data_IF_872474485612
#
_entry.id   IF_872474485612
#
_cell.length_a   1.000
_cell.length_b   1.000
_cell.length_c   1.000
_cell.angle_alpha   90.00
_cell.angle_beta   90.00
_cell.angle_gamma   90.00
#
_symmetry.space_group_name_H-M   'P 1'
#
loop_
_entity.id
_entity.type
_entity.pdbx_description
1 polymer ?
#
# COMPACT_ATOMS: atom_id res chain seq x y z
N UNK A 1 6.86 1.25 -0.32
CA UNK A 1 6.34 3.15 -0.56
C UNK A 1 7.40 3.40 -1.18
N UNK A 2 7.44 4.41 -2.65
CA UNK A 2 8.26 4.45 -3.68
C UNK A 2 8.26 6.09 -4.16
N UNK A 3 8.94 7.11 -4.05
CA UNK A 3 8.53 8.29 -4.29
C UNK A 3 9.19 8.34 -5.94
N UNK A 4 7.78 8.52 -6.56
CA UNK A 4 8.20 7.77 -8.37
C UNK A 4 8.27 9.30 -9.24
N UNK A 5 7.98 10.25 -8.46
CA UNK A 5 8.29 11.49 -8.86
C UNK A 5 8.15 12.84 -8.00
N UNK A 6 9.56 13.47 -8.08
CA UNK A 6 9.11 14.68 -7.40
C UNK A 6 9.86 15.84 -8.14
N UNK A 7 9.51 16.71 -8.20
CA UNK A 7 9.25 18.13 -9.17
C UNK A 7 8.92 18.99 -8.06
N UNK A 8 8.91 20.26 -8.50
CA UNK A 8 8.36 21.45 -7.81
C UNK A 8 7.47 21.54 -7.69
N UNK A 9 6.83 21.46 -8.88
CA UNK A 9 5.29 21.50 -9.28
C UNK A 9 4.20 20.09 -8.84
N UNK A 10 5.10 19.38 -8.88
CA UNK A 10 4.22 17.89 -8.83
C UNK A 10 5.04 16.77 -8.09
N UNK A 11 4.44 16.62 -7.14
CA UNK A 11 4.62 15.24 -6.38
C UNK A 11 4.04 14.09 -5.90
N UNK A 12 4.58 13.06 -6.71
CA UNK A 12 4.45 11.66 -6.81
C UNK A 12 4.43 10.71 -5.92
N UNK A 13 3.28 10.30 -5.58
CA UNK A 13 3.92 9.04 -4.29
C UNK A 13 2.69 8.09 -4.10
N UNK A 14 3.55 6.68 -4.33
CA UNK A 14 3.50 5.73 -4.15
C UNK A 14 3.34 4.13 -3.54
N UNK A 15 2.46 3.74 -3.02
CA UNK A 15 2.75 2.47 -2.03
C UNK A 15 2.48 0.86 -3.34
N UNK A 16 3.43 0.50 -2.87
CA UNK A 16 3.19 -1.30 -3.61
C UNK A 16 3.91 -1.60 -2.60
N UNK A 17 2.67 -2.85 -1.80
CA UNK A 17 3.49 -3.78 -1.07
C UNK A 17 3.73 -5.23 -1.78
N UNK A 18 5.22 -4.72 -2.29
CA UNK A 18 5.96 -5.83 -3.44
C UNK A 18 6.00 -6.84 -2.33
N UNK A 19 6.93 -6.99 -1.45
CA UNK A 19 7.25 -7.52 -0.48
C UNK A 19 6.16 -8.56 0.41
N UNK A 20 5.28 -8.04 0.54
CA UNK A 20 4.08 -9.39 0.67
C UNK A 20 3.92 -10.16 -0.13
N UNK A 21 3.87 -9.66 -1.77
CA UNK A 21 3.41 -10.24 -3.02
C UNK A 21 4.25 -11.27 -3.01
N UNK A 22 5.74 -11.32 -2.90
CA UNK A 22 6.85 -12.25 -3.14
C UNK A 22 6.54 -12.71 -2.04
N UNK A 23 6.41 -12.80 -0.76
CA UNK A 23 6.40 -13.95 0.22
C UNK A 23 5.80 -14.87 -0.20
N UNK A 24 4.17 -14.10 -0.69
CA UNK A 24 2.87 -15.07 -1.03
C UNK A 24 3.15 -16.24 -2.22
N UNK A 25 3.85 -15.30 -3.21
CA UNK A 25 4.00 -16.03 -4.56
C UNK A 25 5.25 -17.34 -3.77
N UNK A 26 6.01 -17.24 -3.06
CA UNK A 26 7.45 -18.08 -2.48
C UNK A 26 6.48 -19.11 -1.84
N UNK A 27 5.52 -18.91 -0.93
CA UNK A 27 4.89 -19.79 -0.01
C UNK A 27 3.78 -20.42 -1.28
N UNK A 28 3.12 -19.88 -2.58
CA UNK A 28 2.81 -20.68 -3.22
C UNK A 28 3.05 -21.73 -4.26
N UNK A 29 4.24 -21.27 -4.33
CA UNK A 29 5.22 -21.83 -5.07
C UNK A 29 5.62 -23.20 -4.00
N UNK A 30 5.60 -23.19 -3.10
CA UNK A 30 5.98 -24.47 -2.07
C UNK A 30 5.07 -25.09 -1.86
N UNK A 31 3.84 -24.92 -1.90
CA UNK A 31 2.59 -25.42 -1.68
C UNK A 31 2.72 -26.07 -3.09
N UNK A 32 2.83 -25.80 -3.78
CA UNK A 32 2.21 -26.42 -5.30
C UNK A 32 3.42 -27.31 -5.84
N UNK A 33 4.87 -26.89 -5.13
CA UNK A 33 5.39 -28.40 -5.14
C UNK A 33 5.59 -29.38 -4.11
N UNK A 34 5.16 -28.93 -3.05
CA UNK A 34 5.11 -30.19 -2.34
C UNK A 34 3.56 -31.08 -2.39
N UNK A 35 2.43 -30.27 -3.07
CA UNK A 35 1.42 -30.96 -3.94
C UNK A 35 1.78 -31.88 -4.87
N UNK A 36 2.81 -31.84 -5.99
CA UNK A 36 3.35 -32.31 -6.86
C UNK A 36 4.23 -33.60 -6.71
N UNK A 37 4.92 -33.31 -5.40
CA UNK A 37 5.46 -34.59 -4.56
C UNK A 37 4.44 -35.36 -4.48
N UNK A 38 3.48 -35.10 -3.31
CA UNK A 38 2.62 -36.25 -3.33
C UNK A 38 1.64 -36.79 -4.24
N UNK A 39 1.55 -36.20 -5.59
CA UNK A 39 1.07 -36.92 -6.73
C UNK A 39 2.09 -37.61 -7.33
N UNK A 40 3.58 -37.98 -7.08
CA UNK A 40 4.48 -38.50 -7.16
C UNK A 40 4.66 -39.73 -6.29
N UNK A 41 3.63 -39.56 -5.28
CA UNK A 41 3.87 -40.77 -4.07
C UNK A 41 2.09 -41.80 -4.60
N UNK A 42 1.83 -41.06 -5.21
CA UNK A 42 0.31 -41.74 -5.65
C UNK A 42 -1.07 -41.25 -5.01
N UNK A 43 -0.57 -40.62 -3.98
CA UNK A 43 -1.70 -39.37 -3.67
C UNK A 43 -2.58 -38.53 -4.49
N UNK A 44 -2.38 -38.72 -5.77
CA UNK A 44 -2.90 -37.57 -6.33
C UNK A 44 -4.19 -37.10 -6.16
N UNK A 45 -5.07 -37.02 -5.20
CA UNK A 45 -6.13 -36.67 -4.67
C UNK A 45 -5.76 -35.45 -3.77
N UNK A 46 -4.93 -36.09 -3.05
CA UNK A 46 -4.67 -35.46 -1.86
C UNK A 46 -3.69 -33.99 -1.91
N UNK A 47 -2.65 -34.90 -3.09
CA UNK A 47 -1.74 -33.86 -3.58
C UNK A 47 -2.15 -32.26 -4.59
N UNK A 48 -3.14 -33.12 -5.01
CA UNK A 48 -3.82 -31.49 -5.68
C UNK A 48 -4.97 -30.55 -4.89
N UNK A 49 -5.39 -31.35 -4.41
CA UNK A 49 -6.22 -30.48 -3.07
C UNK A 49 -4.97 -29.42 -2.59
N UNK A 50 -3.79 -30.34 -2.22
CA UNK A 50 -2.54 -29.45 -1.32
C UNK A 50 -2.41 -28.17 -2.33
N UNK A 51 -2.40 -28.83 -3.57
CA UNK A 51 -1.23 -27.21 -4.62
C UNK A 51 -2.41 -26.53 -4.63
N UNK A 52 -3.43 -26.70 -5.14
CA UNK A 52 -4.98 -25.86 -5.31
C UNK A 52 -5.80 -25.08 -4.16
N UNK A 53 -5.80 -25.67 -2.78
CA UNK A 53 -5.61 -24.81 -2.06
C UNK A 53 -4.54 -23.77 -1.35
N UNK A 54 -3.43 -24.92 -1.13
CA UNK A 54 -2.40 -24.18 -0.50
C UNK A 54 -1.21 -23.52 -1.22
N UNK A 55 -1.29 -23.19 -2.52
CA UNK A 55 -0.90 -22.47 -3.72
C UNK A 55 -2.33 -21.45 -4.28
N UNK A 56 -3.61 -21.71 -4.28
CA UNK A 56 -4.32 -20.76 -4.63
C UNK A 56 -4.68 -19.86 -3.39
N UNK A 57 -5.28 -20.36 -2.38
CA UNK A 57 -5.63 -19.24 -1.26
C UNK A 57 -4.57 -17.96 -0.90
N UNK A 58 -2.91 -18.42 -0.75
CA UNK A 58 -2.15 -16.95 -0.99
C UNK A 58 -1.63 -16.26 -2.49
N UNK A 59 -2.35 -17.14 -3.77
CA UNK A 59 -2.42 -16.15 -4.68
C UNK A 59 -3.41 -15.19 -4.83
N UNK A 60 -4.70 -15.71 -4.23
CA UNK A 60 -5.99 -14.66 -4.13
C UNK A 60 -5.67 -13.83 -3.20
N UNK A 61 -5.36 -13.98 -1.97
CA UNK A 61 -5.12 -13.15 -0.85
C UNK A 61 -3.87 -12.56 -1.79
N UNK A 62 -2.85 -12.11 -2.36
CA UNK A 62 -1.54 -11.67 -2.62
C UNK A 62 -2.64 -10.57 -3.73
N UNK A 63 -3.25 -11.27 -4.71
CA UNK A 63 -4.11 -10.33 -5.46
C UNK A 63 -5.46 -9.47 -5.00
N UNK A 64 -6.05 -9.98 -3.43
CA UNK A 64 -6.68 -8.74 -3.48
C UNK A 64 -6.03 -7.77 -2.29
N UNK A 65 -4.94 -8.08 -2.01
CA UNK A 65 -4.41 -7.24 -1.30
C UNK A 65 -2.84 -6.17 -1.94
N UNK A 66 -2.30 -6.73 -3.13
CA UNK A 66 -1.98 -5.63 -3.80
C UNK A 66 -2.86 -4.52 -4.66
N UNK A 67 -2.98 -3.39 -3.68
CA UNK A 67 -3.56 -2.32 -3.53
C UNK A 67 -2.64 -1.27 -4.03
N UNK A 68 -2.89 -0.84 -4.96
CA UNK A 68 -2.06 0.41 -5.52
C UNK A 68 -2.52 1.61 -4.66
N UNK A 69 -2.13 1.86 -3.60
CA UNK A 69 -2.46 3.73 -3.06
C UNK A 69 -1.11 4.48 -4.23
N UNK A 70 -1.51 5.69 -4.39
CA UNK A 70 -0.80 6.70 -5.87
C UNK A 70 -1.29 7.88 -4.92
N UNK A 71 -0.65 8.81 -4.40
CA UNK A 71 -1.14 9.99 -4.31
C UNK A 71 -0.09 11.07 -5.07
N UNK A 72 -1.09 12.29 -6.02
CA UNK A 72 -0.53 13.09 -6.64
C UNK A 72 -0.87 14.78 -5.89
N UNK A 73 -0.09 15.29 -5.88
CA UNK A 73 -0.14 16.76 -5.43
C UNK A 73 0.66 17.43 -6.74
N UNK A 74 -0.73 18.14 -6.83
CA UNK A 74 -0.21 18.99 -8.37
C UNK A 74 -0.31 20.56 -7.96
N UNK A 75 0.33 21.60 -8.05
CA UNK A 75 0.77 22.50 -7.80
C UNK A 75 0.13 23.44 -8.98
N UNK A 76 0.03 22.88 -9.92
CA UNK A 76 -0.55 23.43 -11.50
C UNK A 76 -2.32 23.48 -11.52
N UNK A 77 -2.40 22.16 -11.24
CA UNK A 77 -3.79 22.47 -10.80
C UNK A 77 -4.54 22.88 -9.55
N UNK A 78 -3.80 22.78 -8.57
CA UNK A 78 -4.29 23.19 -7.02
C UNK A 78 -4.78 21.58 -6.63
N UNK A 79 -4.33 20.51 -6.72
CA UNK A 79 -5.40 19.35 -6.18
C UNK A 79 -4.55 18.36 -5.98
N UNK A 80 -5.21 18.34 -5.03
CA UNK A 80 -4.56 16.49 -4.03
C UNK A 80 -5.41 15.50 -4.48
N UNK A 81 -4.84 14.50 -5.20
CA UNK A 81 -5.38 13.29 -5.85
C UNK A 81 -4.56 12.04 -5.32
N UNK A 82 -5.86 11.33 -4.45
CA UNK A 82 -5.49 10.25 -4.28
C UNK A 82 -6.72 9.47 -4.81
N UNK A 83 -5.55 8.67 -6.11
CA UNK A 83 -6.04 7.27 -6.13
C UNK A 83 -5.87 5.57 -5.59
N UNK A 84 -6.59 4.90 -5.39
CA UNK A 84 -6.92 3.53 -4.58
C UNK A 84 -7.44 3.40 -6.10
N UNK A 85 -6.20 1.99 -6.36
CA UNK A 85 -6.37 0.39 -7.43
C UNK A 85 -6.48 -0.57 -6.72
N UNK A 86 -7.45 -1.19 -6.69
CA UNK A 86 -7.26 -2.83 -6.18
C UNK A 86 -7.96 -3.37 -7.70
N UNK A 87 -7.67 -5.00 -7.50
CA UNK A 87 -7.94 -5.79 -8.29
C UNK A 87 -9.65 -5.80 -8.77
N UNK A 88 -10.41 -5.32 -7.94
CA UNK A 88 -11.68 -5.41 -7.53
C UNK A 88 -12.33 -3.85 -7.97
N UNK A 89 -11.71 -3.15 -8.21
CA UNK A 89 -11.88 -1.39 -8.18
C UNK A 89 -11.19 -0.06 -8.14
N UNK A 90 -11.49 0.69 -8.74
CA UNK A 90 -10.49 2.03 -9.00
C UNK A 90 -11.68 2.54 -7.85
N UNK A 91 -10.92 3.71 -6.97
CA UNK A 91 -11.19 4.70 -5.86
C UNK A 91 -10.45 5.78 -6.43
N UNK A 92 -11.17 7.55 -6.87
CA UNK A 92 -10.03 8.79 -6.90
C UNK A 92 -10.76 9.77 -6.01
N UNK A 93 -10.12 10.00 -5.00
CA UNK A 93 -10.59 11.19 -4.25
C UNK A 93 -9.53 12.37 -4.15
N UNK A 94 -10.32 13.07 -4.85
CA UNK A 94 -9.45 14.74 -4.35
C UNK A 94 -9.91 15.81 -3.66
N UNK A 95 -9.04 16.62 -3.27
CA UNK A 95 -9.66 17.60 -2.40
C UNK A 95 -8.89 18.77 -3.10
N UNK A 96 -8.65 19.77 -2.70
CA UNK A 96 -7.94 21.35 -2.88
C UNK A 96 -6.56 20.51 -2.07
N UNK A 97 -5.39 21.73 -2.52
CA UNK A 97 -4.10 21.40 -2.21
C UNK A 97 -4.08 22.33 -0.91
N UNK A 98 -4.62 23.52 -1.41
CA UNK A 98 -4.46 24.83 -0.62
C UNK A 98 -4.81 24.11 0.80
N UNK A 99 -6.20 23.35 0.80
CA UNK A 99 -6.75 22.90 2.22
C UNK A 99 -5.19 21.70 3.13
N UNK A 100 -4.78 21.32 2.33
CA UNK A 100 -3.82 20.68 2.42
C UNK A 100 -2.74 21.48 3.77
N UNK A 101 -2.45 21.26 5.23
CA UNK A 101 -1.43 22.20 6.28
C UNK A 101 -0.13 21.43 6.51
N UNK A 102 -0.39 19.56 6.77
CA UNK A 102 0.69 18.84 7.35
C UNK A 102 0.26 17.01 6.77
N UNK A 103 1.41 16.37 7.15
CA UNK A 103 1.20 15.08 6.79
C UNK A 103 2.13 14.50 8.34
N UNK A 104 1.35 13.95 8.96
CA UNK A 104 1.78 13.05 10.08
C UNK A 104 1.79 12.07 10.19
N UNK A 105 2.22 11.23 10.85
CA UNK A 105 2.65 9.69 11.35
C UNK A 105 1.20 9.69 12.35
N UNK A 106 0.20 8.77 12.20
CA UNK A 106 -0.69 7.81 13.42
C UNK A 106 0.02 6.59 13.48
N UNK A 107 0.35 6.60 14.79
CA UNK A 107 1.15 5.22 15.39
C UNK A 107 -0.13 4.40 16.27
N UNK A 108 -0.39 3.44 16.03
CA UNK A 108 -1.22 2.44 16.83
C UNK A 108 0.03 1.42 17.78
N UNK A 109 -0.46 1.48 19.06
CA UNK A 109 0.30 0.90 19.97
C UNK A 109 -0.19 -0.26 20.31
N UNK A 110 0.32 -1.41 20.23
CA UNK A 110 -0.02 -2.55 20.15
C UNK A 110 1.06 -3.48 20.77
N UNK A 111 0.55 -4.35 21.70
CA UNK A 111 1.90 -5.14 22.39
C UNK A 111 2.43 -6.14 21.98
N UNK A 112 2.26 -6.36 20.63
CA UNK A 112 3.47 -7.25 19.59
C UNK A 112 3.82 -6.15 18.61
N UNK A 113 4.00 -5.04 19.04
CA UNK A 113 4.51 -3.78 18.64
C UNK A 113 4.05 -2.81 18.10
N UNK A 114 4.92 -1.22 17.42
CA UNK A 114 4.10 -0.30 16.91
C UNK A 114 3.83 -0.37 15.44
N UNK A 115 2.79 -0.05 15.37
CA UNK A 115 2.47 -0.56 13.63
C UNK A 115 2.44 1.66 13.19
N UNK A 116 2.52 1.90 11.98
CA UNK A 116 3.25 3.41 11.81
C UNK A 116 1.58 3.59 10.46
N UNK A 117 1.15 5.19 10.48
CA UNK A 117 0.35 5.34 8.97
C UNK A 117 0.44 6.60 8.94
N UNK A 118 1.06 6.88 7.73
CA UNK A 118 0.44 8.89 7.37
C UNK A 118 -0.67 8.48 7.37
N UNK A 119 -0.79 10.29 7.29
CA UNK A 119 -2.06 10.76 7.59
C UNK A 119 -1.88 12.34 6.91
N UNK A 120 -2.69 12.69 6.00
CA UNK A 120 -3.13 14.04 5.72
C UNK A 120 -4.09 15.08 6.54
N UNK A 121 -3.86 16.01 6.96
CA UNK A 121 -4.47 17.25 7.45
C UNK A 121 -4.76 18.30 6.65
N UNK A 122 -6.17 18.20 6.40
CA UNK A 122 -6.85 19.61 5.22
C UNK A 122 -7.59 20.30 6.37
N UNK A 123 -7.26 21.53 6.23
CA UNK A 123 -7.96 22.60 7.24
C UNK A 123 -9.03 22.71 6.11
N UNK A 124 -10.69 23.79 6.88
CA UNK A 124 -11.95 24.04 6.05
C UNK A 124 -12.74 23.14 5.31
N UNK A 125 -13.61 21.98 5.74
CA UNK A 125 -13.29 21.64 7.24
C UNK A 125 -12.14 20.80 7.57
N UNK A 126 -12.29 21.02 9.25
CA UNK A 126 -10.64 20.23 9.67
C UNK A 126 -10.70 18.55 9.31
N UNK A 127 -10.30 18.16 8.82
CA UNK A 127 -10.29 16.46 8.09
C UNK A 127 -8.94 15.71 8.19
N UNK A 128 -9.19 14.75 8.80
CA UNK A 128 -7.86 13.94 8.69
C UNK A 128 -7.95 12.58 7.37
N UNK A 129 -7.49 12.17 6.87
CA UNK A 129 -7.45 11.55 5.53
C UNK A 129 -6.11 10.25 5.51
N UNK A 130 -6.60 9.35 6.04
CA UNK A 130 -5.26 8.41 5.64
C UNK A 130 -4.39 8.48 4.56
N UNK A 131 -3.40 8.12 4.45
CA UNK A 131 -3.11 8.16 3.18
C UNK A 131 -3.34 6.57 2.26
N UNK A 132 -2.64 5.38 3.53
CA UNK A 132 -2.83 4.17 3.72
C UNK A 132 -4.17 3.83 3.96
N UNK A 133 -4.75 2.85 3.79
CA UNK A 133 -5.79 1.82 4.42
C UNK A 133 -5.36 1.25 5.41
N UNK A 134 -4.18 0.47 6.05
CA UNK A 134 -3.67 -0.01 6.73
C UNK A 134 -1.79 0.54 7.29
N UNK A 135 -2.15 0.06 8.59
CA UNK A 135 -0.61 0.64 9.13
C UNK A 135 0.45 -0.83 8.78
N UNK A 136 1.71 -0.14 8.74
CA UNK A 136 2.94 -0.84 8.27
C UNK A 136 4.23 -0.50 9.58
N UNK A 137 4.89 -1.17 9.70
CA UNK A 137 5.93 -1.29 10.48
C UNK A 137 6.85 -0.66 9.83
N UNK A 138 7.78 -0.31 10.38
CA UNK A 138 9.18 0.41 10.35
C UNK A 138 8.87 2.03 9.68
N UNK A 139 10.54 2.85 9.52
CA UNK A 139 9.99 3.89 8.86
C UNK A 139 9.57 4.50 7.61
N UNK A 140 8.75 3.87 7.01
CA UNK A 140 8.40 4.49 5.76
C UNK A 140 7.37 4.60 5.47
N UNK A 141 6.88 5.51 6.74
CA UNK A 141 5.49 6.45 6.82
C UNK A 141 6.00 7.89 7.60
N UNK A 142 6.92 7.75 8.10
CA UNK A 142 7.82 8.64 8.30
C UNK A 142 8.17 9.23 6.79
N UNK A 143 9.07 8.64 6.36
CA UNK A 143 9.74 9.63 5.01
C UNK A 143 8.53 9.88 4.25
N UNK A 144 7.49 9.12 4.24
CA UNK A 144 6.38 9.89 3.84
C UNK A 144 5.78 11.34 4.06
N UNK A 145 5.76 11.20 5.16
CA UNK A 145 5.13 12.38 6.07
C UNK A 145 6.27 13.62 6.01
N UNK A 146 7.81 13.66 5.98
CA UNK A 146 8.59 14.09 5.80
C UNK A 146 8.67 14.65 4.45
N UNK A 147 8.48 13.68 3.29
CA UNK A 147 8.71 14.36 1.84
C UNK A 147 7.11 15.08 1.49
N UNK A 148 6.23 14.84 2.22
CA UNK A 148 5.23 15.93 1.55
C UNK A 148 5.06 17.00 2.43
N UNK A 149 5.53 16.83 3.69
CA UNK A 149 6.08 18.27 4.75
C UNK A 149 7.39 19.10 3.90
N UNK A 150 8.02 18.66 3.48
CA UNK A 150 9.18 19.44 2.96
C UNK A 150 8.78 19.71 1.37
N UNK A 151 7.69 18.87 0.72
CA UNK A 151 7.42 19.42 -0.55
C UNK A 151 6.26 20.74 -0.45
N UNK A 152 5.58 20.75 1.02
CA UNK A 152 4.96 21.86 1.32
C UNK A 152 5.66 23.36 1.70
N UNK A 153 7.36 23.06 2.09
CA UNK A 153 8.07 23.98 2.98
C UNK A 153 8.85 24.83 1.34
N UNK A 154 8.60 24.13 0.50
CA UNK A 154 9.50 24.03 -1.20
C UNK A 154 8.71 25.33 -1.36
N UNK A 155 9.15 26.98 -1.78
CA UNK A 155 9.15 27.96 -2.23
C UNK A 155 8.53 27.88 -3.65
N UNK A 156 7.14 28.43 -4.03
CA UNK A 156 5.98 28.77 -5.26
C UNK A 156 7.12 29.10 -5.94
#
# INVERSE_FOLDING_TARGET
MKVIHRSETMLVLEDRPWLLGICLIGMALAFVFGGMAMIGEGRALGGAFFAAFGGGVPILIAALMVRRVRLTLDRSTGLLTRTMRSVRGFSAESHALDRLTKASVSVNYDSDGNTYRTELHLADPDETVPFTSYYTSGRRPEAMAEAVNHWLTTPR
#
